data_IF_251743676042
#
_entry.id   IF_251743676042
#
_cell.length_a   1.000
_cell.length_b   1.000
_cell.length_c   1.000
_cell.angle_alpha   90.00
_cell.angle_beta   90.00
_cell.angle_gamma   90.00
#
_symmetry.space_group_name_H-M   'P 1'
#
loop_
_entity.id
_entity.type
_entity.pdbx_description
1 polymer ?
#
# COMPACT_ATOMS: atom_id res chain seq x y z
N UNK A 1 3.29 22.00 -0.89
CA UNK A 1 2.70 23.40 -0.59
C UNK A 1 3.50 24.12 0.05
N UNK A 2 4.05 25.57 -0.99
CA UNK A 2 5.07 26.25 -0.79
C UNK A 2 6.23 25.92 0.30
N UNK A 3 6.28 25.70 0.86
CA UNK A 3 7.89 25.45 1.38
C UNK A 3 8.70 24.04 2.16
N UNK A 4 7.88 22.60 1.28
CA UNK A 4 8.52 21.65 0.92
C UNK A 4 9.81 21.36 2.23
N UNK A 5 9.71 21.37 3.09
CA UNK A 5 10.36 20.76 4.19
C UNK A 5 10.29 19.36 4.58
N UNK A 6 9.58 18.49 3.66
CA UNK A 6 9.22 17.20 3.46
C UNK A 6 7.81 16.67 4.45
N UNK A 7 7.09 15.84 4.22
CA UNK A 7 7.42 14.15 4.11
C UNK A 7 5.80 14.10 3.67
N UNK A 8 5.48 13.07 2.55
CA UNK A 8 4.20 12.48 2.12
C UNK A 8 3.41 12.73 3.36
N UNK A 9 2.55 13.62 3.76
CA UNK A 9 1.50 13.34 4.83
C UNK A 9 0.64 11.47 4.89
N UNK A 10 0.86 10.39 5.66
CA UNK A 10 0.38 9.66 5.42
C UNK A 10 -0.94 9.79 5.22
N UNK A 11 -1.83 10.45 4.97
CA UNK A 11 -3.11 10.56 4.45
C UNK A 11 -2.96 10.44 2.94
N UNK A 12 -2.16 11.32 2.40
CA UNK A 12 -1.89 11.22 0.71
C UNK A 12 -1.10 9.97 0.59
N UNK A 13 -0.59 9.02 1.45
CA UNK A 13 0.56 7.73 0.93
C UNK A 13 -0.63 6.75 0.74
N UNK A 14 -2.44 6.73 1.26
CA UNK A 14 -3.26 6.26 0.98
C UNK A 14 -3.64 6.05 -0.56
N UNK A 15 -3.69 7.86 -0.77
CA UNK A 15 -4.02 7.86 -2.41
C UNK A 15 -3.04 7.61 -3.37
N UNK A 16 -1.71 7.83 -3.00
CA UNK A 16 -0.52 7.57 -4.20
C UNK A 16 -0.28 5.81 -4.21
N UNK A 17 -0.59 5.10 -3.10
CA UNK A 17 -1.05 3.75 -2.88
C UNK A 17 -2.02 2.92 -4.03
N UNK A 18 -3.36 3.69 -3.67
CA UNK A 18 -4.46 3.43 -4.18
C UNK A 18 -4.34 3.55 -6.06
N UNK A 19 -3.70 4.73 -6.27
CA UNK A 19 -3.34 4.78 -7.48
C UNK A 19 -1.98 4.28 -7.98
N UNK A 20 -1.16 3.93 -7.33
CA UNK A 20 0.00 2.51 -7.69
C UNK A 20 -0.93 1.55 -7.83
N UNK A 21 -1.84 0.94 -6.99
CA UNK A 21 -2.39 -0.18 -6.95
C UNK A 21 -3.78 -0.29 -8.29
N UNK A 22 -3.60 0.57 -8.72
CA UNK A 22 -4.75 0.50 -9.57
C UNK A 22 -6.28 0.58 -9.05
N UNK A 23 -6.73 0.53 -8.43
CA UNK A 23 -7.84 0.31 -7.60
C UNK A 23 -8.06 -1.01 -7.82
N UNK A 24 -7.21 -1.96 -7.37
CA UNK A 24 -7.23 -3.56 -7.44
C UNK A 24 -6.67 -4.29 -6.20
N UNK A 25 -7.13 -5.06 -5.76
CA UNK A 25 -6.40 -6.05 -4.72
C UNK A 25 -5.86 -7.06 -5.19
N UNK A 26 -4.45 -6.95 -4.49
CA UNK A 26 -3.15 -7.39 -4.19
C UNK A 26 -3.00 -8.05 -3.37
N UNK A 27 -4.15 -8.33 -2.00
CA UNK A 27 -3.67 -9.25 -1.21
C UNK A 27 -3.56 -10.60 -1.13
N UNK A 28 -3.49 -11.24 -1.97
CA UNK A 28 -3.11 -12.84 -2.43
C UNK A 28 -1.50 -12.47 -2.26
N UNK A 29 -1.12 -11.53 -3.93
CA UNK A 29 0.49 -11.27 -3.57
C UNK A 29 0.77 -10.77 -2.39
N UNK A 30 0.58 -9.89 -1.35
CA UNK A 30 0.90 -8.95 -0.68
C UNK A 30 1.14 -10.11 0.40
N UNK A 31 0.48 -11.32 0.90
CA UNK A 31 0.52 -12.36 2.07
C UNK A 31 1.94 -13.03 1.25
N UNK A 32 2.08 -13.79 0.50
CA UNK A 32 2.86 -14.17 0.09
C UNK A 32 4.14 -13.66 0.19
N UNK A 33 4.18 -12.50 -0.40
CA UNK A 33 5.81 -11.72 -0.04
C UNK A 33 5.82 -11.08 1.40
N UNK A 34 4.73 -11.39 2.07
CA UNK A 34 5.69 -11.10 4.04
C UNK A 34 4.92 -10.34 4.15
N UNK A 35 4.03 -9.15 3.56
CA UNK A 35 3.55 -8.06 3.85
C UNK A 35 2.78 -8.04 5.54
N UNK A 36 2.44 -8.86 5.86
CA UNK A 36 1.95 -9.33 6.93
C UNK A 36 2.71 -9.79 8.22
N UNK A 37 3.54 -10.12 7.87
CA UNK A 37 5.15 -10.43 8.78
C UNK A 37 5.52 -9.47 9.96
N UNK A 38 5.08 -7.78 9.27
CA UNK A 38 5.49 -6.73 10.36
C UNK A 38 4.92 -6.93 11.88
N UNK A 39 4.91 -5.80 12.33
CA UNK A 39 4.58 -6.08 13.60
C UNK A 39 3.03 -5.69 13.66
N UNK A 40 2.72 -5.04 13.06
CA UNK A 40 0.93 -4.77 12.78
C UNK A 40 0.14 -5.94 12.15
N UNK A 41 0.87 -7.01 11.74
CA UNK A 41 0.18 -8.29 11.09
C UNK A 41 -0.31 -8.01 9.59
N UNK A 42 -1.74 -8.42 9.84
CA UNK A 42 -2.41 -8.46 8.79
C UNK A 42 -3.11 -7.51 8.85
N UNK A 43 -2.95 -6.11 9.43
CA UNK A 43 -3.59 -4.89 9.04
C UNK A 43 -2.62 -4.49 7.72
N UNK A 44 -1.39 -4.25 7.78
CA UNK A 44 -0.91 -4.23 6.32
C UNK A 44 -1.23 -4.76 5.05
N UNK A 45 -2.29 -5.77 5.02
CA UNK A 45 -3.09 -6.02 4.21
C UNK A 45 -3.93 -5.23 3.75
N UNK A 46 -4.49 -4.15 4.27
CA UNK A 46 -5.43 -3.25 3.73
C UNK A 46 -4.46 -1.92 3.04
N UNK A 47 -3.17 -2.28 2.83
CA UNK A 47 -2.10 -1.57 1.93
C UNK A 47 -2.71 -2.18 0.43
N UNK A 48 -2.97 -3.23 0.67
CA UNK A 48 -2.88 -4.41 -0.91
C UNK A 48 -4.11 -4.75 -1.28
N UNK A 49 -5.38 -4.69 -0.60
CA UNK A 49 -6.39 -4.20 -0.89
C UNK A 49 -7.10 -2.56 -1.19
N UNK A 50 -6.79 -2.41 -2.41
CA UNK A 50 -7.29 -0.81 -2.88
C UNK A 50 -8.11 -0.60 -3.51
N UNK A 51 -9.37 -1.55 -3.65
CA UNK A 51 -10.49 -1.09 -4.13
C UNK A 51 -11.38 -0.48 -3.92
N UNK A 52 -12.41 0.50 -4.17
CA UNK A 52 -12.99 1.80 -4.33
C UNK A 52 -14.20 1.30 -2.89
N UNK A 53 -14.16 2.35 -2.34
CA UNK A 53 -15.28 2.01 -1.01
C UNK A 53 -14.41 1.76 0.19
N UNK A 54 -13.50 1.22 0.10
CA UNK A 54 -13.14 0.80 1.36
C UNK A 54 -11.45 2.26 1.98
N UNK A 55 -12.51 3.21 2.21
CA UNK A 55 -11.16 4.07 2.87
C UNK A 55 -11.06 4.14 4.38
N UNK A 56 -9.72 3.74 4.34
CA UNK A 56 -9.81 3.47 5.96
C UNK A 56 -8.57 4.82 6.73
N UNK A 57 -8.79 5.33 7.72
CA UNK A 57 -8.22 6.44 8.34
C UNK A 57 -6.63 5.63 8.37
N UNK A 58 -5.81 6.38 7.84
CA UNK A 58 -4.48 5.87 8.43
C UNK A 58 -4.10 6.26 9.87
N UNK A 59 -3.79 5.85 10.92
CA UNK A 59 -3.27 6.61 11.99
C UNK A 59 -1.35 5.41 12.70
N UNK A 60 -0.91 6.03 13.46
CA UNK A 60 0.16 5.42 13.71
C UNK A 60 0.82 4.18 13.69
N UNK A 61 -0.59 3.21 14.05
CA UNK A 61 -0.36 1.69 14.28
C UNK A 61 0.30 1.28 13.01
N UNK A 62 0.02 2.21 11.75
CA UNK A 62 0.35 1.40 10.51
C UNK A 62 1.71 1.71 10.26
N UNK A 63 2.40 2.12 10.59
CA UNK A 63 3.94 3.14 10.36
C UNK A 63 4.92 1.17 10.18
N UNK A 64 4.54 0.69 10.99
CA UNK A 64 5.16 -0.91 10.64
C UNK A 64 5.04 -1.51 9.56
N UNK A 65 4.01 -1.21 8.93
CA UNK A 65 3.44 -1.73 7.69
C UNK A 65 4.14 -1.39 6.65
N UNK A 66 5.02 -0.09 6.22
CA UNK A 66 6.26 0.45 5.76
C UNK A 66 7.48 -0.39 5.42
N UNK A 67 7.94 -0.95 6.42
CA UNK A 67 9.10 -2.21 6.16
C UNK A 67 9.07 -3.12 5.46
N UNK A 68 7.97 -2.98 4.84
CA UNK A 68 7.81 -3.99 3.72
C UNK A 68 6.75 -3.12 2.07
N UNK A 69 7.39 -1.97 2.14
CA UNK A 69 6.59 -0.94 1.07
C UNK A 69 7.29 -1.49 -0.12
N UNK A 70 8.78 -1.79 -0.01
CA UNK A 70 9.11 -2.42 -1.90
C UNK A 70 8.15 -4.26 -2.00
N UNK A 71 7.95 -4.59 -1.22
CA UNK A 71 6.81 -5.78 -1.35
C UNK A 71 5.40 -5.62 -1.89
N UNK A 72 5.43 -4.15 -1.27
CA UNK A 72 3.66 -3.95 -1.66
C UNK A 72 4.37 -3.48 -3.23
N UNK A 73 4.71 -2.73 -3.33
CA UNK A 73 5.14 -2.16 -4.72
C UNK A 73 5.54 -3.48 -6.09
N UNK A 74 6.33 -4.31 -5.62
CA UNK A 74 6.74 -5.46 -6.16
C UNK A 74 5.43 -5.94 -6.82
N UNK A 75 4.04 -6.55 -5.49
CA UNK A 75 3.12 -6.85 -6.57
C UNK A 75 2.21 -5.57 -7.16
N UNK A 76 2.20 -4.79 -6.87
CA UNK A 76 1.50 -3.47 -8.24
C UNK A 76 2.14 -3.74 -9.66
N UNK A 77 3.41 -3.67 -9.43
CA UNK A 77 3.72 -3.27 -10.58
C UNK A 77 4.25 -4.74 -11.42
N UNK A 78 4.39 -5.56 -10.94
CA UNK A 78 3.72 -7.59 -11.50
C UNK A 78 2.73 -7.29 -11.95
N UNK A 79 1.31 -6.94 -11.26
CA UNK A 79 0.19 -6.72 -11.83
C UNK A 79 0.19 -6.02 -13.01
N UNK A 80 0.83 -4.71 -13.19
CA UNK A 80 0.67 -3.84 -14.36
C UNK A 80 1.33 -4.06 -15.71
N UNK A 81 2.78 -4.15 -15.30
CA UNK A 81 2.85 -5.35 -16.30
C UNK A 81 2.55 -6.54 -17.11
N UNK A 82 1.76 -6.93 -16.60
CA UNK A 82 1.08 -8.89 -16.61
C UNK A 82 -0.26 -7.73 -17.16
N UNK A 83 -0.55 -7.12 -17.00
CA UNK A 83 -2.37 -6.39 -17.38
C UNK A 83 -2.42 -5.87 -18.82
N UNK A 84 -0.92 -5.67 -18.97
CA UNK A 84 -0.55 -5.13 -20.38
C UNK A 84 -0.43 -6.38 -21.85
N UNK A 85 -0.41 -6.99 -21.39
CA UNK A 85 -0.10 -8.76 -22.41
C UNK A 85 -1.48 -9.00 -22.60
#
# INVERSE_FOLDING_TARGET
>A
MYFKQDECPLAATAEIQFCAAQGQDHTACCRRNGVSTTLAGDKCLIFCDQRPGNVTLLDYSYLSCYDRFDQMKACFWHDAVNYRK
#
